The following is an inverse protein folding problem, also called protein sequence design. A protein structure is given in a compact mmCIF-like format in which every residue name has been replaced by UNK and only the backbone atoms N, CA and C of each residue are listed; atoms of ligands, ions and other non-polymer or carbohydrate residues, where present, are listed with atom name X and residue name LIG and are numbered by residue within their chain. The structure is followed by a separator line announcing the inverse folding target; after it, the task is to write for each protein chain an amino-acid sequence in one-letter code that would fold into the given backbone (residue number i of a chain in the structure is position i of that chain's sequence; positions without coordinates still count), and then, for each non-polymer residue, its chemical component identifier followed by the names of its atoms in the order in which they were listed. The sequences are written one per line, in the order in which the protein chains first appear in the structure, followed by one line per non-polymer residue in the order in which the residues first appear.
data_IF_315609220266
#
_entry.id   IF_315609220266
#
_cell.length_a   1.000
_cell.length_b   1.000
_cell.length_c   1.000
_cell.angle_alpha   90.00
_cell.angle_beta   90.00
_cell.angle_gamma   90.00
#
_symmetry.space_group_name_H-M   'P 1'
#
loop_
_entity.id
_entity.type
_entity.pdbx_description
1 polymer ?
#
# COMPACT_ATOMS: atom_id res chain seq x y z
N UNK A 1 12.60 6.62 -3.93
CA UNK A 1 12.34 5.55 -3.18
C UNK A 1 11.06 5.77 -2.21
N UNK A 2 9.60 5.60 -3.08
CA UNK A 2 8.63 5.72 -2.22
C UNK A 2 7.72 4.45 -2.51
N UNK A 3 8.33 3.64 -1.48
CA UNK A 3 6.58 2.82 -1.49
C UNK A 3 5.67 3.11 -1.66
N UNK A 4 4.42 2.24 -2.01
CA UNK A 4 3.02 2.32 -2.41
C UNK A 4 2.54 3.10 -1.01
N UNK A 5 1.65 4.38 -0.72
CA UNK A 5 1.18 5.27 -0.36
C UNK A 5 -0.59 4.02 0.71
N UNK A 6 -0.68 2.92 -0.64
CA UNK A 6 -1.95 2.69 -0.67
C UNK A 6 -1.64 1.53 0.89
N UNK A 7 -3.09 1.07 1.06
CA UNK A 7 -3.32 0.33 2.50
C UNK A 7 -2.75 -0.98 2.14
N UNK A 8 -1.78 -1.54 3.11
CA UNK A 8 -1.40 -2.87 2.57
C UNK A 8 -0.33 -2.76 1.46
N UNK A 9 0.29 -1.75 0.92
CA UNK A 9 1.08 -1.57 0.09
C UNK A 9 2.43 -2.89 0.71
N UNK A 10 3.21 -3.28 -0.33
CA UNK A 10 4.35 -3.92 0.01
C UNK A 10 5.34 -3.18 0.49
N UNK A 11 6.33 -3.37 1.07
CA UNK A 11 7.50 -2.53 2.04
C UNK A 11 9.21 -3.46 1.01
N UNK A 12 9.67 -2.24 0.59
CA UNK A 12 10.78 -2.73 0.07
C UNK A 12 11.86 -2.66 1.38
N UNK A 13 12.52 -4.05 1.92
CA UNK A 13 13.74 -3.67 2.95
C UNK A 13 15.00 -4.10 1.74
N UNK A 14 15.70 -3.39 2.31
CA UNK A 14 17.23 -3.56 2.00
C UNK A 14 18.62 -3.58 3.10
N UNK A 15 19.27 -4.12 3.34
CA UNK A 15 20.16 -4.57 4.10
C UNK A 15 21.39 -3.82 3.36
N UNK A 16 22.52 -2.99 3.68
CA UNK A 16 23.44 -2.31 3.33
C UNK A 16 23.30 -2.21 2.00
N UNK A 17 22.22 -1.54 1.42
CA UNK A 17 21.88 -1.13 0.17
C UNK A 17 21.82 -2.11 -1.17
N UNK A 18 22.47 -1.98 -2.43
CA UNK A 18 21.80 -2.53 -3.26
C UNK A 18 22.98 -3.62 -3.30
N UNK A 19 23.29 -4.84 -3.49
CA UNK A 19 24.23 -5.89 -3.50
C UNK A 19 24.16 -6.61 -4.99
N UNK A 20 23.18 -6.54 -5.51
CA UNK A 20 23.37 -7.69 -6.93
C UNK A 20 22.43 -6.11 -7.53
N UNK A 21 22.95 -6.13 -9.22
CA UNK A 21 22.53 -5.83 -10.15
C UNK A 21 21.91 -6.47 -10.94
N UNK A 22 21.20 -7.87 -10.83
CA UNK A 22 20.29 -8.93 -10.93
C UNK A 22 19.76 -9.89 -10.47
N UNK A 23 20.04 -10.60 -9.07
CA UNK A 23 19.27 -10.88 -7.99
C UNK A 23 18.84 -9.91 -7.01
N UNK A 24 18.03 -10.67 -7.05
CA UNK A 24 17.05 -9.37 -5.94
C UNK A 24 17.59 -9.18 -4.61
N UNK A 25 17.52 -8.16 -4.23
CA UNK A 25 18.38 -7.72 -3.30
C UNK A 25 17.14 -7.72 -1.40
N UNK A 26 16.41 -8.23 -1.75
CA UNK A 26 15.28 -8.33 -0.41
C UNK A 26 16.33 -9.63 0.46
N UNK A 27 16.12 -9.04 1.79
CA UNK A 27 16.78 -10.17 3.18
C UNK A 27 15.52 -11.25 3.04
N UNK A 28 15.76 -12.41 3.41
CA UNK A 28 14.93 -13.50 3.94
C UNK A 28 14.70 -13.05 5.72
N UNK A 29 13.62 -13.28 5.48
CA UNK A 29 12.87 -13.08 6.61
C UNK A 29 12.62 -14.37 7.37
N UNK A 30 12.83 -14.86 8.17
CA UNK A 30 12.29 -15.97 9.14
C UNK A 30 12.03 -15.94 10.37
N UNK A 31 10.74 -16.58 10.10
CA UNK A 31 9.50 -16.07 11.36
C UNK A 31 9.58 -17.28 12.16
N UNK A 32 9.90 -17.40 13.60
CA UNK A 32 9.51 -18.61 14.72
C UNK A 32 11.03 -19.54 14.01
N UNK A 33 11.98 -19.46 13.19
CA UNK A 33 12.62 -20.27 12.55
C UNK A 33 12.78 -20.54 11.83
N UNK A 34 11.22 -20.58 10.96
CA UNK A 34 10.92 -20.41 9.20
C UNK A 34 11.21 -19.69 8.67
N UNK A 35 12.18 -19.78 7.21
CA UNK A 35 11.87 -18.61 6.47
C UNK A 35 10.90 -18.88 5.31
N UNK A 36 9.85 -17.55 5.80
CA UNK A 36 8.82 -16.83 5.03
C UNK A 36 9.37 -16.10 3.86
N UNK A 37 8.80 -16.69 2.32
CA UNK A 37 9.35 -15.96 1.18
C UNK A 37 8.46 -15.41 0.63
N UNK A 38 8.59 -13.91 -0.13
CA UNK A 38 7.27 -13.41 -0.64
C UNK A 38 6.86 -13.94 -2.03
N UNK A 39 5.06 -14.05 -2.00
CA UNK A 39 4.58 -14.84 -2.90
C UNK A 39 4.55 -14.33 -4.63
N UNK A 40 5.44 -13.31 -4.61
CA UNK A 40 5.16 -12.84 -6.08
C UNK A 40 3.96 -11.83 -6.58
N UNK A 41 4.00 -10.92 -6.89
CA UNK A 41 3.31 -10.19 -7.30
C UNK A 41 2.18 -10.42 -7.84
N UNK A 42 1.09 -9.92 -7.49
CA UNK A 42 0.22 -9.83 -7.80
C UNK A 42 -0.33 -8.97 -8.58
N UNK A 43 -0.86 -9.58 -9.69
CA UNK A 43 -1.62 -8.43 -10.80
C UNK A 43 -2.82 -8.08 -10.74
N UNK A 44 -2.99 -6.70 -10.20
CA UNK A 44 -4.24 -6.31 -10.60
C UNK A 44 -4.91 -6.49 -11.57
N UNK A 45 -6.61 -6.34 -11.90
CA UNK A 45 -7.13 -5.98 -13.00
C UNK A 45 -7.75 -4.83 -13.13
N UNK A 46 -6.62 -4.81 -14.58
CA UNK A 46 -7.03 -3.32 -15.67
C UNK A 46 -5.48 -2.68 -15.53
N UNK A 47 -4.54 -2.41 -16.30
CA UNK A 47 -3.53 -1.52 -16.66
C UNK A 47 -2.84 -0.84 -15.44
N UNK A 48 -2.59 -1.49 -14.07
CA UNK A 48 -1.58 -1.20 -13.58
C UNK A 48 -0.36 -1.47 -13.61
N UNK A 49 0.83 -1.19 -13.53
CA UNK A 49 2.38 -1.40 -13.77
C UNK A 49 2.51 -2.81 -12.80
N UNK A 50 2.07 -2.38 -11.38
CA UNK A 50 2.36 -3.15 -10.32
C UNK A 50 1.20 -3.18 -9.72
N UNK A 51 0.20 -4.07 -9.16
CA UNK A 51 -0.27 -4.88 -7.86
C UNK A 51 0.50 -4.82 -6.52
N UNK A 52 -0.75 -5.22 -6.07
CA UNK A 52 -0.08 -5.14 -4.38
C UNK A 52 1.13 -6.35 -4.61
N UNK A 53 2.11 -6.12 -4.30
CA UNK A 53 3.24 -6.56 -4.08
C UNK A 53 3.14 -7.34 -2.62
N UNK A 54 3.14 -8.71 -2.30
CA UNK A 54 3.15 -9.14 -1.49
C UNK A 54 4.04 -8.83 -0.29
N UNK A 55 3.47 -8.77 1.05
CA UNK A 55 3.75 -8.25 1.90
C UNK A 55 4.10 -9.53 3.11
N UNK A 56 4.67 -10.14 3.31
CA UNK A 56 5.46 -11.14 4.71
C UNK A 56 4.48 -10.50 6.19
N UNK A 57 4.87 -8.95 6.12
CA UNK A 57 4.67 -8.93 7.68
C UNK A 57 3.38 -8.40 7.67
N UNK A 58 2.57 -8.19 6.42
CA UNK A 58 1.05 -7.69 6.46
C UNK A 58 0.47 -9.09 7.42
N UNK A 59 0.90 -10.54 6.90
CA UNK A 59 0.20 -11.49 7.79
C UNK A 59 0.52 -11.57 9.46
N UNK A 60 1.67 -10.85 10.05
CA UNK A 60 2.03 -10.85 11.37
C UNK A 60 1.45 -9.32 11.97
N UNK A 61 1.01 -9.75 12.92
CA UNK A 61 0.44 -8.91 14.14
C UNK A 61 1.78 -8.48 14.99
N UNK A 62 1.88 -6.74 15.00
CA UNK A 62 3.25 -6.43 15.07
C UNK A 62 3.03 -6.50 16.98
N UNK A 63 1.78 -6.78 17.72
CA UNK A 63 1.54 -7.35 19.06
C UNK A 63 1.90 -8.19 19.63
N UNK A 64 2.58 -9.05 18.80
CA UNK A 64 3.00 -11.27 18.69
C UNK A 64 4.49 -11.11 19.03
N UNK A 65 4.73 -10.07 18.21
CA UNK A 65 6.35 -9.70 18.14
C UNK A 65 6.99 -9.65 19.38
N UNK A 66 7.76 -10.71 20.24
CA UNK A 66 8.87 -11.29 21.29
C UNK A 66 9.98 -9.57 20.71
N UNK A 67 11.09 -10.26 20.17
CA UNK A 67 11.70 -9.33 19.16
C UNK A 67 11.82 -9.64 17.69
N UNK A 68 12.67 -8.53 17.49
CA UNK A 68 13.25 -8.51 15.72
C UNK A 68 14.89 -8.39 15.88
N UNK A 69 15.51 -9.61 15.43
CA UNK A 69 16.73 -9.61 15.25
C UNK A 69 17.12 -9.26 13.50
N UNK A 70 18.15 -8.46 13.62
CA UNK A 70 18.57 -8.25 11.87
C UNK A 70 20.02 -8.22 11.80
N UNK A 71 20.59 -9.67 11.29
CA UNK A 71 21.99 -10.14 10.55
C UNK A 71 21.87 -9.36 9.79
N UNK A 72 23.36 -8.26 10.11
CA UNK A 72 23.85 -7.65 8.93
C UNK A 72 24.84 -8.09 8.06
N UNK A 73 25.73 -8.91 9.00
CA UNK A 73 26.93 -9.49 8.08
C UNK A 73 26.99 -10.75 7.68
N UNK A 74 27.66 -11.12 6.87
CA UNK A 74 27.79 -12.39 5.84
C UNK A 74 28.51 -13.59 6.86
N UNK A 75 29.27 -13.29 7.74
CA UNK A 75 29.51 -14.59 8.97
C UNK A 75 28.34 -15.01 9.66
N UNK A 76 27.38 -13.50 10.45
CA UNK A 76 26.55 -14.29 10.90
C UNK A 76 25.38 -14.86 10.24
N UNK A 77 25.13 -14.44 8.97
CA UNK A 77 24.40 -15.11 7.86
C UNK A 77 24.55 -16.00 7.01
N UNK A 78 25.88 -17.03 7.39
CA UNK A 78 25.99 -17.91 7.02
C UNK A 78 25.37 -19.23 7.47
N UNK A 79 25.35 -19.43 8.50
CA UNK A 79 23.83 -20.16 9.06
C UNK A 79 22.70 -20.38 8.38
N UNK A 80 22.18 -19.96 7.50
CA UNK A 80 21.07 -19.66 6.72
C UNK A 80 21.35 -19.55 5.24
N UNK A 81 22.62 -20.12 5.16
CA UNK A 81 23.22 -20.31 3.62
C UNK A 81 22.83 -19.36 2.42
N UNK A 82 23.04 -19.70 1.22
CA UNK A 82 22.64 -18.91 0.00
C UNK A 82 22.11 -17.82 0.15
N UNK A 83 20.52 -18.06 0.49
CA UNK A 83 19.15 -17.33 0.60
C UNK A 83 19.60 -15.86 1.57
N UNK A 84 20.81 -16.18 2.14
CA UNK A 84 21.20 -14.69 3.25
C UNK A 84 21.74 -13.90 2.79
N UNK A 85 22.49 -14.17 1.82
CA UNK A 85 23.35 -13.15 1.34
C UNK A 85 23.07 -11.75 0.59
N UNK A 86 21.90 -11.32 1.55
CA UNK A 86 21.13 -10.02 1.16
C UNK A 86 21.22 -9.62 2.72
N UNK A 87 21.19 -10.43 3.68
CA UNK A 87 21.03 -10.33 5.00
C UNK A 87 20.01 -11.24 5.26
N UNK A 88 19.31 -10.90 6.74
CA UNK A 88 18.33 -11.89 7.34
C UNK A 88 17.83 -10.93 8.24
N UNK A 89 16.02 -11.23 8.38
CA UNK A 89 15.68 -10.44 9.56
C UNK A 89 14.96 -11.66 10.51
N UNK A 90 15.16 -11.95 11.66
CA UNK A 90 14.30 -12.89 11.76
C UNK A 90 13.12 -12.18 12.87
N UNK A 91 12.43 -12.53 13.36
CA UNK A 91 11.14 -12.13 14.10
C UNK A 91 10.91 -13.66 14.83
N UNK A 92 10.85 -13.19 16.20
CA UNK A 92 10.54 -14.23 17.08
C UNK A 92 9.32 -13.82 17.63
N UNK A 93 8.26 -14.59 18.12
CA UNK A 93 6.98 -14.36 18.42
C UNK A 93 6.59 -14.54 19.78
N UNK A 94 5.84 -14.17 20.74
CA UNK A 94 5.64 -14.47 21.76
C UNK A 94 5.38 -15.64 22.29
N UNK A 95 6.10 -16.14 23.50
CA UNK A 95 5.69 -17.70 24.02
C UNK A 95 4.51 -17.17 25.17
N UNK A 96 3.92 -18.21 25.52
CA UNK A 96 3.20 -18.58 26.47
C UNK A 96 4.31 -18.56 27.81
N UNK A 97 3.63 -18.02 28.97
CA UNK A 97 4.33 -17.78 30.60
C UNK A 97 3.77 -18.59 31.41
N UNK A 98 4.65 -19.08 32.49
CA UNK A 98 3.77 -19.99 33.51
C UNK A 98 3.50 -18.92 34.41
N UNK A 99 1.92 -18.99 34.81
CA UNK A 99 1.29 -17.97 35.74
C UNK A 99 -0.02 -18.22 35.50
N UNK A 100 -0.71 -17.26 36.11
CA UNK A 100 -2.39 -17.22 36.42
C UNK A 100 -2.68 -16.72 34.82
N UNK A 101 -3.89 -17.21 33.74
CA UNK A 101 -4.14 -16.80 32.50
C UNK A 101 -4.05 -14.82 32.67
N UNK A 102 -3.64 -14.60 32.04
CA UNK A 102 -3.45 -13.20 31.67
C UNK A 102 -4.25 -12.81 30.57
N UNK A 103 -4.91 -12.10 30.12
CA UNK A 103 -6.07 -11.81 29.12
C UNK A 103 -5.14 -10.54 28.70
N UNK A 104 -4.80 -9.71 27.86
CA UNK A 104 -4.58 -8.25 27.74
C UNK A 104 -5.52 -8.14 25.59
N UNK A 105 -6.35 -6.84 26.28
CA UNK A 105 -6.80 -6.15 25.11
C UNK A 105 -6.14 -4.77 25.06
N UNK A 106 -6.10 -5.15 23.60
CA UNK A 106 -5.67 -3.47 23.29
C UNK A 106 -5.94 -2.74 21.52
N UNK A 107 -6.50 -1.99 21.68
CA UNK A 107 -7.40 -1.19 20.87
C UNK A 107 -6.86 0.55 20.46
N UNK A 108 -6.39 0.29 18.71
CA UNK A 108 -6.52 1.75 18.52
C UNK A 108 -7.40 2.55 17.44
N UNK A 109 -7.54 3.45 17.38
CA UNK A 109 -8.85 4.25 16.40
C UNK A 109 -7.45 5.49 15.86
N UNK A 110 -7.19 5.56 14.42
CA UNK A 110 -6.37 6.59 13.99
C UNK A 110 -7.10 7.28 12.49
N UNK A 111 -7.00 8.89 12.50
CA UNK A 111 -7.39 9.55 11.66
C UNK A 111 -6.29 9.58 10.50
N UNK A 112 -6.36 9.80 9.50
CA UNK A 112 -5.17 9.67 8.41
C UNK A 112 -6.15 11.07 7.69
N UNK A 113 -5.20 12.25 7.21
CA UNK A 113 -5.35 12.79 6.20
C UNK A 113 -4.62 13.29 5.38
N UNK A 114 -4.09 13.71 3.67
CA UNK A 114 -3.65 13.94 2.70
C UNK A 114 -2.51 14.66 3.33
N UNK A 115 -1.23 14.28 3.30
CA UNK A 115 -0.45 15.43 4.19
C UNK A 115 0.39 16.28 2.84
N UNK A 116 0.10 16.18 1.93
CA UNK A 116 0.19 17.24 0.62
C UNK A 116 -0.57 16.48 -0.65
N UNK A 117 -1.73 17.81 -1.16
CA UNK A 117 -2.10 18.03 -2.10
C UNK A 117 -1.62 18.85 -3.22
N UNK A 118 -1.82 18.36 -4.51
CA UNK A 118 -1.10 19.11 -5.85
C UNK A 118 -2.16 20.44 -5.29
N UNK A 119 -1.59 22.01 -5.49
CA UNK A 119 -2.31 22.92 -5.79
C UNK A 119 -2.70 22.90 -7.28
N UNK A 120 -4.42 22.65 -7.46
CA UNK A 120 -4.72 23.15 -8.44
C UNK A 120 -5.41 23.76 -9.03
N UNK A 121 -5.46 24.48 -10.30
CA UNK A 121 -5.85 26.01 -10.94
C UNK A 121 -7.53 25.51 -10.27
N UNK A 122 -8.11 26.84 -9.88
CA UNK A 122 -9.69 26.79 -9.99
C UNK A 122 -10.08 26.96 -11.31
N UNK A 123 -11.50 26.94 -11.69
CA UNK A 123 -12.09 27.24 -13.00
C UNK A 123 -11.70 28.54 -13.82
N UNK A 124 -11.57 29.12 -13.00
CA UNK A 124 -11.49 30.48 -13.12
C UNK A 124 -9.72 31.12 -13.74
N UNK A 125 -9.18 30.72 -13.26
CA UNK A 125 -7.49 30.28 -13.70
C UNK A 125 -6.69 29.62 -14.48
N UNK A 126 -7.84 28.58 -14.29
CA UNK A 126 -7.80 27.41 -15.57
C UNK A 126 -8.08 28.64 -16.94
N UNK A 127 -9.48 28.97 -16.83
CA UNK A 127 -10.07 29.82 -18.30
C UNK A 127 -9.02 30.76 -18.61
N UNK A 128 -7.96 31.46 -17.33
CA UNK A 128 -7.56 32.73 -17.93
C UNK A 128 -6.06 32.11 -18.44
N UNK A 129 -5.76 31.06 -17.76
CA UNK A 129 -4.31 30.65 -18.39
C UNK A 129 -4.67 29.81 -19.82
N UNK A 130 -5.78 29.09 -19.86
CA UNK A 130 -5.94 28.22 -21.77
C UNK A 130 -6.54 29.88 -22.50
N UNK A 131 -7.24 30.91 -22.09
CA UNK A 131 -6.48 32.51 -23.16
C UNK A 131 -5.40 32.67 -23.35
N UNK A 132 -4.96 32.56 -22.16
CA UNK A 132 -3.14 33.08 -22.30
C UNK A 132 -2.29 32.18 -23.16
N UNK A 133 -2.57 30.56 -23.11
CA UNK A 133 -1.91 29.41 -24.18
C UNK A 133 -2.75 30.10 -25.69
N UNK A 134 -3.84 29.95 -25.77
CA UNK A 134 -4.67 30.28 -27.08
C UNK A 134 -4.10 31.30 -27.80
N UNK A 135 -3.96 32.81 -27.35
CA UNK A 135 -3.28 33.71 -27.18
C UNK A 135 -1.74 33.39 -28.28
N UNK A 136 -0.87 32.82 -27.78
CA UNK A 136 0.21 32.60 -27.52
C UNK A 136 0.36 31.59 -28.79
N UNK A 137 -0.44 30.73 -29.16
CA UNK A 137 -0.70 29.84 -29.92
C UNK A 137 -1.20 30.48 -31.22
N UNK A 138 -1.80 31.36 -31.06
CA UNK A 138 -2.68 32.42 -31.95
C UNK A 138 -1.21 33.22 -32.51
N UNK A 139 -0.35 33.93 -31.86
CA UNK A 139 0.77 34.28 -31.71
C UNK A 139 1.91 33.87 -32.54
N UNK A 140 2.27 32.28 -32.87
CA UNK A 140 2.81 31.73 -33.03
C UNK A 140 2.28 30.91 -34.52
N UNK A 141 1.26 30.44 -34.37
CA UNK A 141 0.53 30.51 -35.67
C UNK A 141 0.39 31.99 -37.28
N UNK A 142 0.46 33.13 -36.77
CA UNK A 142 0.65 34.23 -36.89
C UNK A 142 1.81 34.65 -37.31
N UNK A 143 3.15 34.37 -36.94
CA UNK A 143 4.24 34.77 -36.94
C UNK A 143 4.59 35.74 -36.36
N UNK A 144 3.16 36.58 -35.61
CA UNK A 144 3.67 37.58 -34.32
C UNK A 144 4.63 37.98 -33.03
N UNK A 145 5.37 38.95 -33.18
CA UNK A 145 6.08 38.87 -32.16
C UNK A 145 7.62 38.11 -32.45
N UNK A 146 7.71 37.78 -31.16
CA UNK A 146 9.18 36.79 -31.17
C UNK A 146 8.88 35.61 -31.91
N UNK A 147 7.67 35.38 -32.67
CA UNK A 147 7.63 34.08 -33.50
C UNK A 147 8.65 34.58 -35.10
N UNK A 148 8.21 35.86 -35.42
CA UNK A 148 8.05 36.21 -36.86
C UNK A 148 8.34 37.29 -36.92
N UNK A 149 8.12 38.39 -35.65
CA UNK A 149 8.44 39.97 -35.95
C UNK A 149 7.52 41.06 -36.47
N UNK A 150 5.97 39.94 -37.09
CA UNK A 150 4.61 40.79 -37.28
C UNK A 150 4.08 41.80 -35.90
N UNK A 151 3.54 42.42 -36.19
CA UNK A 151 2.80 42.71 -35.15
C UNK A 151 1.21 42.29 -35.33
N UNK A 152 0.38 42.01 -34.33
CA UNK A 152 -1.05 42.32 -33.82
C UNK A 152 -1.56 42.49 -35.60
N UNK A 153 -1.62 43.83 -35.55
CA UNK A 153 -2.35 43.87 -36.58
C UNK A 153 -2.19 43.28 -38.29
N UNK A 154 -0.81 42.68 -38.65
CA UNK A 154 -0.21 41.92 -39.64
C UNK A 154 -0.35 40.65 -39.59
N UNK A 155 -1.23 40.03 -38.73
CA UNK A 155 -1.79 39.03 -38.62
C UNK A 155 -3.05 38.84 -39.53
N UNK A 156 -3.17 37.62 -40.03
CA UNK A 156 -4.36 37.40 -40.83
C UNK A 156 -5.27 37.29 -40.65
N UNK A 157 -6.06 37.21 -39.29
CA UNK A 157 -7.34 37.27 -38.35
C UNK A 157 -6.95 38.12 -36.81
N UNK A 158 -7.95 38.57 -36.41
CA UNK A 158 -7.56 38.90 -35.08
C UNK A 158 -7.81 38.20 -34.51
N UNK A 159 -7.39 37.93 -33.20
CA UNK A 159 -6.90 37.20 -31.62
C UNK A 159 -8.61 37.14 -31.40
N UNK A 160 -9.55 36.26 -31.14
CA UNK A 160 -10.96 36.13 -29.92
C UNK A 160 -10.23 34.93 -28.92
N UNK A 161 -10.57 35.91 -27.67
CA UNK A 161 -10.28 34.68 -26.50
C UNK A 161 -11.41 33.84 -26.78
N UNK A 162 -11.02 31.96 -26.30
CA UNK A 162 -11.78 31.43 -26.10
C UNK A 162 -12.46 31.44 -24.99
N UNK A 163 -12.54 32.22 -24.13
CA UNK A 163 -13.54 31.97 -22.54
C UNK A 163 -13.83 33.68 -22.29
N UNK A 164 -14.79 34.49 -22.24
CA UNK A 164 -15.27 35.82 -22.22
C UNK A 164 -14.66 35.87 -20.90
N UNK A 165 -14.77 37.43 -20.46
CA UNK A 165 -14.94 38.10 -19.09
C UNK A 165 -16.26 37.81 -18.62
N UNK A 166 -16.90 37.46 -19.08
CA UNK A 166 -18.31 37.09 -17.96
C UNK A 166 -17.72 35.78 -17.77
N UNK A 167 -17.73 34.50 -18.41
CA UNK A 167 -17.54 33.19 -18.61
C UNK A 167 -16.05 33.01 -17.53
N UNK A 168 -15.28 33.44 -17.29
CA UNK A 168 -14.23 33.54 -16.34
C UNK A 168 -14.86 34.29 -15.00
N UNK A 169 -16.01 35.07 -15.43
CA UNK A 169 -15.98 36.21 -14.02
C UNK A 169 -17.37 34.81 -13.08
N UNK A 170 -17.89 33.86 -14.12
CA UNK A 170 -18.93 32.93 -13.50
C UNK A 170 -19.10 31.30 -14.22
N UNK A 171 -17.76 30.75 -13.73
CA UNK A 171 -17.61 29.59 -14.83
C UNK A 171 -18.81 28.82 -13.80
N UNK A 172 -19.53 27.87 -15.20
CA UNK A 172 -20.50 26.87 -14.85
C UNK A 172 -20.52 25.93 -13.75
N UNK A 173 -19.25 25.79 -13.88
CA UNK A 173 -18.74 24.65 -12.62
C UNK A 173 -17.20 24.76 -12.32
N UNK A 174 -16.89 24.45 -11.09
CA UNK A 174 -15.41 24.84 -10.63
C UNK A 174 -15.60 23.20 -9.76
N UNK A 175 -14.68 22.26 -10.42
CA UNK A 175 -14.89 20.44 -9.74
C UNK A 175 -13.38 20.53 -9.16
N UNK A 176 -13.61 20.50 -8.33
CA UNK A 176 -12.07 19.83 -7.10
C UNK A 176 -12.13 18.18 -7.52
N UNK A 177 -11.13 17.67 -8.36
CA UNK A 177 -11.29 16.61 -8.79
C UNK A 177 -10.59 15.40 -7.71
N UNK A 178 -9.53 16.67 -6.48
CA UNK A 178 -9.19 15.91 -5.87
C UNK A 178 -9.97 15.41 -5.05
N UNK A 179 -10.87 16.36 -4.91
CA UNK A 179 -11.68 16.44 -3.18
C UNK A 179 -13.24 15.37 -3.76
N UNK A 180 -13.15 15.01 -4.90
CA UNK A 180 -14.31 14.21 -5.58
C UNK A 180 -13.89 12.41 -5.20
N UNK A 181 -12.28 12.24 -5.52
CA UNK A 181 -11.69 10.92 -5.28
C UNK A 181 -11.14 10.94 -4.25
N UNK A 182 -11.11 11.98 -2.64
CA UNK A 182 -10.72 11.55 -1.18
C UNK A 182 -11.40 11.79 -0.18
N UNK A 183 -11.10 11.36 0.46
CA UNK A 183 -12.03 11.16 2.11
C UNK A 183 -10.83 11.57 3.33
N UNK A 184 -11.54 11.85 4.46
CA UNK A 184 -10.62 11.32 5.26
C UNK A 184 -10.59 10.19 5.58
N UNK A 185 -9.39 9.34 5.61
CA UNK A 185 -8.95 8.12 6.13
C UNK A 185 -9.19 7.98 7.30
N UNK A 186 -9.77 6.55 7.77
CA UNK A 186 -10.02 6.28 9.45
C UNK A 186 -9.54 4.47 9.80
N UNK A 187 -9.14 4.00 10.63
CA UNK A 187 -8.25 3.22 11.13
C UNK A 187 -8.79 2.53 11.82
N UNK A 188 -8.63 1.36 12.41
CA UNK A 188 -9.01 0.63 13.75
C UNK A 188 -8.23 -0.51 13.93
N UNK A 189 -7.35 -0.80 15.04
CA UNK A 189 -7.02 -2.12 15.57
C UNK A 189 -7.69 -2.18 16.94
N UNK A 190 -7.67 -4.01 16.61
CA UNK A 190 -8.39 -4.59 18.15
C UNK A 190 -6.71 -6.36 17.86
N UNK A 191 -6.60 -6.11 19.71
CA UNK A 191 -5.93 -7.04 19.66
C UNK A 191 -5.99 -7.76 20.22
N UNK A 192 -6.58 -9.07 21.01
CA UNK A 192 -6.73 -10.13 22.25
C UNK A 192 -5.55 -10.59 22.37
N UNK A 193 -4.96 -11.29 23.82
CA UNK A 193 -4.30 -12.32 23.48
C UNK A 193 -4.60 -12.81 24.81
N UNK A 194 -4.69 -14.04 24.84
CA UNK A 194 -4.84 -14.67 26.32
C UNK A 194 -2.84 -15.56 26.70
N UNK A 195 -2.07 -15.17 27.75
CA UNK A 195 -1.19 -16.13 27.91
C UNK A 195 -1.18 -16.16 29.16
N UNK A 196 -1.08 -17.95 29.24
CA UNK A 196 -0.73 -18.48 30.74
C UNK A 196 -0.29 -20.04 30.63
N UNK A 197 -0.62 -20.77 31.47
CA UNK A 197 0.35 -21.93 31.73
C UNK A 197 1.10 -22.21 33.02
N UNK A 198 1.45 -23.65 33.23
CA UNK A 198 2.08 -24.42 34.21
C UNK A 198 3.26 -24.19 33.77
N UNK A 199 4.34 -25.03 34.74
CA UNK A 199 5.57 -25.65 34.71
C UNK A 199 5.61 -26.96 33.11
N UNK A 200 4.28 -27.34 32.86
CA UNK A 200 4.44 -28.20 32.21
C UNK A 200 3.69 -28.53 30.91
N UNK A 201 3.29 -26.92 30.60
CA UNK A 201 1.74 -26.73 29.73
C UNK A 201 2.08 -24.84 29.35
N UNK A 202 2.93 -24.35 28.81
CA UNK A 202 2.45 -23.41 28.38
C UNK A 202 1.74 -22.78 26.92
N UNK A 203 0.80 -21.66 26.86
CA UNK A 203 0.28 -21.16 25.76
C UNK A 203 0.13 -19.77 25.78
N UNK A 204 0.27 -19.48 24.32
CA UNK A 204 -0.11 -18.17 24.18
C UNK A 204 -1.17 -18.21 23.19
N UNK A 205 -2.54 -17.28 22.92
CA UNK A 205 -3.68 -17.51 22.06
C UNK A 205 -3.80 -15.56 21.55
N UNK A 206 -3.49 -15.65 20.34
CA UNK A 206 -3.78 -14.05 20.32
C UNK A 206 -4.52 -13.98 18.64
N UNK A 207 -5.52 -13.08 18.58
CA UNK A 207 -6.55 -12.43 17.44
C UNK A 207 -6.41 -11.02 17.14
N UNK A 208 -5.84 -10.87 16.31
CA UNK A 208 -5.85 -9.08 15.89
C UNK A 208 -7.05 -9.32 14.58
N UNK A 209 -7.89 -8.08 15.04
CA UNK A 209 -8.51 -7.37 13.69
C UNK A 209 -7.77 -5.99 13.50
N UNK A 210 -7.83 -5.60 11.99
CA UNK A 210 -7.06 -4.49 11.68
C UNK A 210 -7.90 -4.29 10.49
N UNK A 211 -8.50 -2.81 10.30
CA UNK A 211 -9.43 -2.55 9.22
C UNK A 211 -8.79 -1.00 8.57
N UNK A 212 -8.63 -0.61 7.66
CA UNK A 212 -7.90 0.82 7.28
C UNK A 212 -9.05 0.88 6.18
N UNK A 213 -9.64 1.75 6.14
CA UNK A 213 -9.81 2.78 4.94
C UNK A 213 -9.42 3.63 4.52
N UNK A 214 -8.71 4.10 3.55
CA UNK A 214 -7.15 4.76 2.42
C UNK A 214 -7.90 5.91 2.63
N UNK A 215 -7.13 7.08 2.29
CA UNK A 215 -7.51 8.56 1.67
C UNK A 215 -8.07 8.64 0.38
N UNK A 216 -8.00 7.40 -0.70
CA UNK A 216 -8.81 7.11 -2.26
C UNK A 216 -9.92 6.86 -1.97
N UNK A 217 -11.00 7.25 -1.96
CA UNK A 217 -12.00 6.50 -1.89
C UNK A 217 -12.25 5.20 -2.48
N UNK A 218 -12.94 4.33 -2.03
CA UNK A 218 -12.98 2.73 -2.64
C UNK A 218 -11.61 1.57 -2.38
N UNK A 219 -10.80 2.92 -1.64
CA UNK A 219 -9.45 2.43 -1.68
C UNK A 219 -9.86 1.50 0.46
N UNK A 220 -8.89 0.41 0.22
CA UNK A 220 -9.32 -0.35 1.33
C UNK A 220 -8.38 -1.46 2.26
N UNK A 221 -7.88 -1.83 3.16
CA UNK A 221 -7.88 -3.23 3.73
C UNK A 221 -8.45 -3.43 5.15
N UNK A 222 -8.71 -4.93 5.22
CA UNK A 222 -8.50 -5.52 6.20
C UNK A 222 -8.04 -6.71 6.44
N UNK A 223 -7.77 -7.04 7.60
CA UNK A 223 -6.67 -8.02 8.49
C UNK A 223 -7.60 -8.76 9.27
N UNK A 224 -7.43 -10.14 9.33
CA UNK A 224 -7.59 -10.81 10.77
C UNK A 224 -6.68 -11.90 10.69
N UNK A 225 -5.44 -12.23 11.86
CA UNK A 225 -4.82 -12.78 11.90
C UNK A 225 -5.35 -13.30 13.57
N UNK A 226 -5.21 -15.01 13.42
CA UNK A 226 -5.14 -15.40 14.81
C UNK A 226 -3.55 -16.13 14.57
N UNK A 227 -3.30 -16.58 15.93
CA UNK A 227 -1.75 -17.45 16.91
C UNK A 227 -1.87 -18.10 17.61
N UNK A 228 -1.68 -19.09 17.63
CA UNK A 228 -1.78 -20.05 18.89
C UNK A 228 -0.31 -20.42 18.99
N UNK A 229 0.61 -20.70 20.02
CA UNK A 229 1.99 -20.88 20.27
C UNK A 229 1.40 -21.91 21.74
N UNK A 230 2.02 -23.24 21.27
CA UNK A 230 1.77 -24.19 22.45
C UNK A 230 3.11 -24.81 22.70
N UNK A 231 3.45 -24.73 24.02
CA UNK A 231 4.94 -25.28 24.55
C UNK A 231 3.87 -26.70 25.61
N UNK A 232 4.38 -28.14 25.42
CA UNK A 232 4.02 -28.84 26.50
C UNK A 232 5.32 -30.02 26.92
N UNK A 233 5.72 -29.71 28.06
CA UNK A 233 6.97 -30.71 28.97
C UNK A 233 6.10 -32.14 29.26
N UNK A 234 6.72 -32.64 28.17
CA UNK A 234 6.36 -34.50 28.31
C UNK A 234 6.86 -34.74 29.43
N UNK A 235 8.30 -34.42 29.57
CA UNK A 235 9.13 -35.24 30.87
C UNK A 235 10.21 -34.15 31.09
N UNK A 236 11.19 -34.18 31.84
CA UNK A 236 12.46 -33.46 31.99
C UNK A 236 12.45 -34.22 30.74
N UNK A 237 13.11 -34.45 30.04
CA UNK A 237 13.90 -35.03 28.79
C UNK A 237 13.25 -35.10 27.22
N UNK A 238 11.98 -34.28 27.58
CA UNK A 238 11.37 -34.38 25.99
C UNK A 238 10.10 -32.86 26.23
N UNK A 239 10.17 -32.15 25.10
CA UNK A 239 9.06 -31.30 25.19
C UNK A 239 8.47 -31.05 23.77
N UNK A 240 7.43 -31.02 23.08
CA UNK A 240 7.08 -30.64 22.21
C UNK A 240 6.06 -29.35 22.30
N UNK A 241 6.12 -28.55 20.65
CA UNK A 241 5.76 -27.63 20.75
C UNK A 241 5.14 -27.12 19.54
N UNK A 242 4.51 -26.28 19.07
CA UNK A 242 3.57 -25.91 17.92
C UNK A 242 3.59 -24.17 17.86
N UNK A 243 3.95 -24.05 16.88
CA UNK A 243 3.59 -22.17 16.38
C UNK A 243 2.85 -22.06 15.30
N UNK A 244 1.34 -21.56 15.42
CA UNK A 244 0.74 -21.55 14.55
C UNK A 244 0.10 -20.30 14.26
N UNK A 245 0.20 -19.56 13.02
CA UNK A 245 -0.21 -18.44 12.12
C UNK A 245 -1.42 -18.48 11.26
N UNK A 246 -2.29 -18.13 11.68
CA UNK A 246 -3.54 -17.88 10.09
C UNK A 246 -3.82 -15.96 10.02
N UNK A 247 -4.04 -16.12 8.93
CA UNK A 247 -4.17 -14.76 8.31
C UNK A 247 -4.76 -14.49 7.20
N UNK A 248 -5.64 -13.70 7.16
CA UNK A 248 -6.35 -13.43 5.81
C UNK A 248 -6.46 -11.86 5.69
N UNK A 249 -5.93 -11.77 4.77
CA UNK A 249 -6.04 -10.39 4.01
C UNK A 249 -7.09 -9.90 2.61
N UNK A 250 -7.59 -8.62 2.80
CA UNK A 250 -8.52 -8.70 1.93
C UNK A 250 -8.10 -7.21 1.72
N UNK A 251 -7.68 -6.98 0.53
CA UNK A 251 -7.51 -5.40 -0.16
C UNK A 251 -8.56 -4.70 -1.30
N UNK A 252 -9.29 -3.78 -1.14
CA UNK A 252 -9.99 -3.16 -1.69
C UNK A 252 -8.76 -2.07 -2.94
N UNK A 253 -8.41 -2.38 -4.36
CA UNK A 253 -7.98 -2.14 -5.13
C UNK A 253 -8.69 -0.80 -5.74
N UNK A 254 -7.58 0.18 -5.83
CA UNK A 254 -8.15 0.92 -7.14
C UNK A 254 -6.98 1.14 -7.89
N UNK A 255 -7.10 1.65 -9.12
CA UNK A 255 -6.22 1.68 -9.97
C UNK A 255 -5.13 3.14 -9.54
N UNK A 256 -4.45 2.88 -8.85
CA UNK A 256 -3.02 3.28 -8.49
C UNK A 256 -1.92 2.97 -9.65
N UNK A 257 -1.26 4.19 -9.97
CA UNK A 257 0.12 4.16 -10.68
C UNK A 257 0.40 5.38 -11.54
N UNK A 258 1.48 5.30 -12.37
CA UNK A 258 1.71 6.27 -13.25
C UNK A 258 1.41 6.46 -14.23
N UNK A 259 0.02 5.12 -14.83
CA UNK A 259 0.26 5.38 -16.34
C UNK A 259 -0.74 6.38 -16.78
N UNK A 260 -0.43 6.84 -17.91
CA UNK A 260 -1.11 8.26 -18.65
C UNK A 260 -2.57 7.65 -19.92
N UNK A 261 -2.95 8.89 -20.04
CA UNK A 261 -4.19 8.83 -21.44
C UNK A 261 -5.15 7.83 -20.70
N UNK A 262 -5.18 7.02 -21.48
CA UNK A 262 -6.23 5.59 -21.34
C UNK A 262 -6.12 4.90 -20.20
N UNK A 263 -5.04 4.90 -19.93
CA UNK A 263 -4.56 4.46 -18.70
C UNK A 263 -4.17 5.29 -17.62
N UNK A 264 -4.18 6.33 -17.23
CA UNK A 264 -4.25 7.30 -16.12
C UNK A 264 -4.89 6.98 -15.24
N UNK A 265 -4.35 6.70 -14.08
CA UNK A 265 -4.38 6.35 -12.37
C UNK A 265 -5.28 7.47 -12.05
N UNK A 266 -6.07 7.01 -11.11
CA UNK A 266 -7.20 7.96 -10.46
C UNK A 266 -6.39 9.36 -9.89
N UNK A 267 -5.63 8.95 -9.36
CA UNK A 267 -4.52 10.66 -9.49
C UNK A 267 -4.26 11.30 -10.35
N UNK A 268 -3.91 11.02 -11.61
CA UNK A 268 -3.40 11.06 -12.74
C UNK A 268 -4.49 11.93 -13.70
N UNK A 269 -5.33 11.09 -13.75
CA UNK A 269 -7.27 11.70 -14.14
C UNK A 269 -7.14 12.82 -13.56
N UNK A 270 -7.34 12.89 -12.07
CA UNK A 270 -7.75 13.62 -11.67
C UNK A 270 -7.26 15.13 -11.57
N UNK A 271 -5.82 15.10 -11.50
CA UNK A 271 -4.78 16.13 -12.09
C UNK A 271 -5.10 16.29 -13.21
N UNK A 272 -5.34 15.95 -14.52
CA UNK A 272 -5.61 16.74 -15.96
C UNK A 272 -6.57 16.51 -15.73
N UNK A 273 -8.05 15.99 -15.25
CA UNK A 273 -9.20 16.45 -15.62
C UNK A 273 -9.58 18.35 -15.63
N UNK A 274 -10.40 18.65 -16.70
CA UNK A 274 -11.01 19.90 -16.22
C UNK A 274 -11.81 20.30 -15.31
N UNK A 275 -11.54 21.20 -14.65
CA UNK A 275 -12.77 21.72 -13.06
C UNK A 275 -13.30 22.56 -14.04
N UNK A 276 -13.45 22.92 -15.59
CA UNK A 276 -14.60 23.22 -16.06
C UNK A 276 -15.59 22.32 -16.31
N UNK A 277 -15.64 20.36 -15.75
CA UNK A 277 -16.35 20.00 -16.15
C UNK A 277 -17.32 19.55 -14.78
N UNK A 278 -18.47 18.91 -14.57
CA UNK A 278 -19.21 18.52 -13.75
C UNK A 278 -18.71 16.64 -13.68
N UNK A 279 -18.78 16.19 -12.45
CA UNK A 279 -18.72 14.88 -12.71
C UNK A 279 -19.68 14.39 -13.35
N UNK A 280 -20.67 14.30 -13.65
CA UNK A 280 -21.96 13.67 -14.60
C UNK A 280 -22.30 14.78 -15.46
N UNK A 281 -22.51 14.15 -16.46
CA UNK A 281 -23.32 15.30 -17.52
C UNK A 281 -24.84 15.28 -17.37
N UNK A 282 -26.19 16.05 -18.06
CA UNK A 282 -27.37 15.92 -17.86
C UNK A 282 -27.94 14.47 -18.29
N UNK A 283 -27.47 13.54 -18.65
CA UNK A 283 -28.38 12.45 -18.95
C UNK A 283 -27.60 11.51 -17.71
N UNK A 284 -26.78 11.58 -17.03
CA UNK A 284 -26.30 11.05 -15.79
C UNK A 284 -25.02 10.22 -15.98
N UNK A 285 -24.40 10.36 -17.49
CA UNK A 285 -23.14 9.86 -17.35
C UNK A 285 -21.93 10.44 -16.90
N UNK A 286 -20.74 9.94 -16.74
CA UNK A 286 -19.51 10.48 -16.57
C UNK A 286 -19.48 11.90 -17.53
N UNK A 287 -19.39 12.48 -17.10
CA UNK A 287 -18.83 13.60 -18.10
C UNK A 287 -17.23 13.31 -19.09
N UNK A 288 -17.58 13.42 -20.16
CA UNK A 288 -16.06 13.27 -21.05
C UNK A 288 -15.57 14.72 -21.21
N UNK A 289 -13.79 14.33 -21.24
CA UNK A 289 -13.01 15.49 -21.54
C UNK A 289 -12.84 15.74 -23.18
N UNK A 290 -13.66 16.54 -23.95
CA UNK A 290 -14.20 16.66 -25.39
C UNK A 290 -12.27 16.70 -25.73
N UNK A 291 -11.25 17.47 -24.96
CA UNK A 291 -9.74 18.10 -25.87
C UNK A 291 -9.54 16.97 -25.04
N UNK A 292 -9.52 15.87 -24.18
CA UNK A 292 -8.72 15.24 -23.98
C UNK A 292 -9.76 13.65 -23.83
N UNK A 293 -10.34 12.94 -25.01
CA UNK A 293 -11.22 12.39 -24.44
C UNK A 293 -10.39 11.02 -24.05
N UNK A 294 -9.18 10.86 -24.26
CA UNK A 294 -8.59 9.67 -23.90
C UNK A 294 -8.29 9.65 -22.41
N UNK A 295 -8.36 10.37 -21.72
CA UNK A 295 -8.64 10.61 -20.22
C UNK A 295 -9.63 10.86 -19.36
N UNK A 296 -10.12 9.12 -18.95
CA UNK A 296 -11.24 8.56 -17.90
C UNK A 296 -11.58 9.87 -17.14
N UNK A 297 -12.76 9.87 -16.73
CA UNK A 297 -13.36 10.66 -15.82
C UNK A 297 -12.79 9.91 -14.31
N UNK A 298 -12.06 10.59 -13.59
CA UNK A 298 -11.45 10.48 -11.92
C UNK A 298 -12.47 9.56 -11.37
N UNK A 299 -13.97 9.94 -11.10
CA UNK A 299 -14.70 9.34 -10.75
C UNK A 299 -15.51 8.51 -11.13
N UNK A 300 -15.33 7.82 -12.06
CA UNK A 300 -15.41 6.94 -12.80
C UNK A 300 -14.54 5.78 -12.37
N UNK A 301 -13.64 5.56 -12.03
CA UNK A 301 -12.36 4.97 -11.71
C UNK A 301 -12.86 4.36 -10.37
N UNK A 302 -13.50 4.98 -9.47
CA UNK A 302 -13.94 4.63 -8.32
C UNK A 302 -14.86 3.22 -8.46
N UNK A 303 -15.70 3.42 -9.52
CA UNK A 303 -16.70 2.17 -10.05
C UNK A 303 -16.02 0.81 -9.96
N UNK A 304 -14.90 0.85 -10.55
CA UNK A 304 -13.87 -0.19 -10.65
C UNK A 304 -14.10 -1.23 -8.93
N UNK A 305 -14.50 -2.17 -9.28
CA UNK A 305 -14.17 -3.29 -8.40
C UNK A 305 -12.79 -3.81 -8.28
N UNK A 306 -12.09 -3.76 -7.78
CA UNK A 306 -10.72 -5.17 -7.61
C UNK A 306 -10.31 -5.43 -6.28
N UNK A 307 -10.80 -6.42 -5.64
CA UNK A 307 -10.39 -7.28 -4.48
C UNK A 307 -9.74 -8.31 -4.84
N UNK A 308 -8.25 -7.81 -3.52
CA UNK A 308 -7.28 -9.07 -3.75
C UNK A 308 -7.94 -9.35 -2.28
N UNK A 309 -7.33 -10.76 -1.96
CA UNK A 309 -7.92 -11.78 -0.93
C UNK A 309 -6.59 -12.24 -1.12
N UNK A 310 -5.42 -12.46 0.00
CA UNK A 310 -4.75 -13.15 0.10
C UNK A 310 -4.84 -13.97 1.66
N UNK A 311 -4.62 -15.31 1.90
CA UNK A 311 -4.60 -16.85 2.87
C UNK A 311 -3.25 -16.91 3.06
N UNK A 312 -2.98 -16.88 4.20
CA UNK A 312 -1.72 -17.47 4.79
C UNK A 312 -1.98 -18.57 6.10
N UNK A 313 -0.95 -19.80 5.76
CA UNK A 313 -1.36 -20.62 7.07
C UNK A 313 0.15 -21.12 7.40
N UNK A 314 0.54 -21.02 8.06
CA UNK A 314 2.22 -21.20 8.91
C UNK A 314 1.93 -22.33 10.04
N UNK A 315 2.63 -23.00 10.01
CA UNK A 315 2.46 -24.18 11.33
C UNK A 315 3.85 -24.65 11.44
N UNK A 316 4.05 -24.71 12.65
CA UNK A 316 5.86 -24.56 12.89
C UNK A 316 5.76 -25.82 14.19
N UNK A 317 5.36 -26.72 13.82
CA UNK A 317 5.86 -28.23 15.03
C UNK A 317 6.98 -28.34 15.13
N UNK A 318 7.77 -28.66 16.44
CA UNK A 318 8.97 -29.09 16.43
C UNK A 318 8.92 -30.33 18.18
N UNK A 319 9.78 -30.91 18.47
CA UNK A 319 10.39 -31.87 19.01
C UNK A 319 11.34 -31.39 19.72
N UNK A 320 12.00 -31.24 21.21
CA UNK A 320 13.06 -31.12 21.57
C UNK A 320 13.33 -32.24 23.10
N UNK A 321 14.68 -32.54 22.37
CA UNK A 321 14.85 -33.92 23.56
C UNK A 321 15.95 -33.69 23.93
N UNK A 322 16.18 -34.29 25.32
CA UNK A 322 17.60 -33.84 25.75
C UNK A 322 17.78 -34.96 26.77
N UNK A 323 18.80 -35.94 26.06
CA UNK A 323 19.04 -37.17 26.00
C UNK A 323 20.49 -37.18 27.95
N UNK A 324 20.77 -35.77 27.63
CA UNK A 324 21.61 -35.80 28.96
C UNK A 324 21.63 -34.20 29.26
N UNK A 325 21.74 -33.72 30.16
CA UNK A 325 21.44 -32.21 30.64
C UNK A 325 22.33 -30.83 29.72
N UNK A 326 23.34 -31.41 29.23
CA UNK A 326 24.01 -30.65 28.43
C UNK A 326 23.79 -30.85 26.85
N UNK A 327 23.24 -31.45 26.43
CA UNK A 327 23.26 -31.56 25.08
C UNK A 327 21.19 -31.60 24.56
N UNK A 328 20.81 -30.63 23.92
CA UNK A 328 19.38 -30.48 23.37
C UNK A 328 19.48 -30.80 21.41
N UNK A 329 18.54 -31.65 21.45
CA UNK A 329 18.29 -31.88 20.25
C UNK A 329 17.09 -31.26 19.60
N UNK A 330 16.96 -30.62 18.88
CA UNK A 330 15.57 -30.16 18.37
C UNK A 330 15.46 -30.30 16.72
N UNK A 331 14.21 -30.83 16.81
CA UNK A 331 13.74 -31.30 15.53
C UNK A 331 12.60 -30.36 15.09
N UNK A 332 12.63 -29.12 14.28
CA UNK A 332 11.40 -28.68 13.72
C UNK A 332 11.12 -28.68 12.36
N UNK A 333 9.30 -28.48 12.02
CA UNK A 333 8.68 -29.01 10.91
C UNK A 333 8.32 -27.90 10.38
N UNK A 334 7.82 -27.56 8.94
CA UNK A 334 7.30 -25.98 8.44
C UNK A 334 6.88 -26.15 7.16
#
# INVERSE_FOLDING_TARGET
NTISAQPGGGTTFRIRGAASTGAGNDPLIIVDGFPVSNAGNVSVGYNSDNGTTDNILASINPNDIESIEVLKDASSTAIYGARAGSGVIIITTKRGKEGKPKVTYSGSATVQTMATKYEMLDAQDFMIQSNRWFKEKWMYDNKVGIYGGKNESEAGSAYHPKYSDADIANPVNDTDWYDRITRTGFQTQHNISINGGTEYTKYLISGNFFNQKGIVKNNGMSRYTGRVNLDQKLSKYAKVGINLTVSRNTLDNVPLGAGQNEYASILVSAAQFSPLLSVKDENGDYSLNQQAAYIPNPVSLLEISDQTTKERFLATPFVEIKPINELTLKASFG
#
